data_IF_909541564708
#
_entry.id   IF_909541564708
#
_cell.length_a   1.000
_cell.length_b   1.000
_cell.length_c   1.000
_cell.angle_alpha   90.00
_cell.angle_beta   90.00
_cell.angle_gamma   90.00
#
_symmetry.space_group_name_H-M   'P 1'
#
loop_
_entity.id
_entity.type
_entity.pdbx_description
1 polymer ?
#
# COMPACT_ATOMS: atom_id res chain seq x y z
N UNK A 1 35.93 -8.31 8.43
CA UNK A 1 36.34 -7.56 7.56
C UNK A 1 35.79 -5.86 7.63
N UNK A 2 36.89 -4.94 7.38
CA UNK A 2 37.01 -3.43 7.68
C UNK A 2 36.73 -2.66 6.59
N UNK A 3 35.43 -1.91 6.22
CA UNK A 3 35.23 -1.09 4.64
C UNK A 3 35.42 0.04 5.74
N UNK A 4 36.23 1.12 5.55
CA UNK A 4 36.26 2.50 5.41
C UNK A 4 35.37 3.14 4.42
N UNK A 5 34.42 4.12 4.59
CA UNK A 5 33.97 5.02 3.12
C UNK A 5 33.83 6.40 4.07
N UNK A 6 33.83 7.22 2.95
CA UNK A 6 33.62 8.39 2.76
C UNK A 6 31.84 9.17 2.39
N UNK A 7 31.49 9.88 3.71
CA UNK A 7 30.10 10.29 3.95
C UNK A 7 29.89 11.26 3.73
N UNK A 8 28.94 11.79 3.22
CA UNK A 8 28.43 13.50 2.89
C UNK A 8 27.84 13.48 3.80
N UNK A 9 27.92 14.68 4.69
CA UNK A 9 27.46 15.18 5.83
C UNK A 9 25.91 14.77 6.21
N UNK A 10 25.12 15.10 5.08
CA UNK A 10 23.38 14.83 4.97
C UNK A 10 23.09 13.29 5.02
N UNK A 11 24.13 12.73 4.50
CA UNK A 11 24.36 10.56 4.80
C UNK A 11 24.56 10.32 6.18
N UNK A 12 25.57 11.13 6.17
CA UNK A 12 25.78 10.87 8.39
C UNK A 12 24.65 11.61 8.78
N UNK A 13 24.57 12.56 8.60
CA UNK A 13 23.33 12.90 9.74
C UNK A 13 21.99 11.88 9.05
N UNK A 14 21.61 11.18 8.84
CA UNK A 14 20.35 10.74 8.34
C UNK A 14 21.08 8.89 8.69
N UNK A 15 22.13 8.90 8.59
CA UNK A 15 22.30 7.02 9.27
C UNK A 15 22.70 7.39 11.05
N UNK A 16 22.93 8.63 11.14
CA UNK A 16 22.94 9.02 12.78
C UNK A 16 21.40 9.44 13.95
N UNK A 17 20.63 9.70 12.85
CA UNK A 17 19.00 9.43 13.39
C UNK A 17 18.58 8.40 13.33
N UNK A 18 19.00 7.46 12.31
CA UNK A 18 18.10 6.07 12.37
C UNK A 18 18.77 5.40 13.31
N UNK A 19 20.41 5.16 13.64
CA UNK A 19 21.16 4.93 15.16
C UNK A 19 20.24 5.16 16.28
N UNK A 20 19.82 6.48 16.16
CA UNK A 20 19.41 7.22 17.36
C UNK A 20 17.98 6.04 17.40
N UNK A 21 17.20 5.90 16.84
CA UNK A 21 15.35 6.23 16.85
C UNK A 21 15.54 4.31 16.97
N UNK A 22 16.24 3.86 16.29
CA UNK A 22 16.98 1.84 16.59
C UNK A 22 17.55 1.88 17.70
N UNK A 23 18.20 2.56 18.52
CA UNK A 23 19.34 2.49 19.72
C UNK A 23 20.54 1.76 19.32
N UNK A 24 21.10 1.71 18.23
CA UNK A 24 21.90 0.37 17.66
C UNK A 24 23.28 1.62 17.21
N UNK A 25 24.13 1.01 16.54
CA UNK A 25 25.76 1.79 16.77
C UNK A 25 25.39 2.50 15.46
N UNK A 26 25.64 3.57 15.23
CA UNK A 26 25.89 3.85 13.14
C UNK A 26 26.36 2.96 12.78
N UNK A 27 27.64 2.42 12.70
CA UNK A 27 27.63 1.07 11.87
C UNK A 27 26.82 0.37 11.87
N UNK A 28 26.34 -0.67 12.41
CA UNK A 28 25.18 -1.35 12.32
C UNK A 28 24.15 -0.64 11.06
N UNK A 29 23.30 0.87 11.94
CA UNK A 29 22.71 1.51 11.52
C UNK A 29 23.17 1.99 9.61
N UNK A 30 24.35 2.26 9.56
CA UNK A 30 24.54 2.29 7.70
C UNK A 30 23.63 0.46 7.13
N UNK A 31 24.62 0.18 7.57
CA UNK A 31 24.56 -1.49 7.41
C UNK A 31 23.30 -1.95 6.66
N UNK A 32 21.86 -1.43 7.65
CA UNK A 32 20.89 -1.55 7.65
C UNK A 32 20.28 -0.99 6.27
N UNK A 33 20.47 0.09 6.53
CA UNK A 33 20.06 1.24 5.53
C UNK A 33 20.82 0.67 4.41
N UNK A 34 21.82 0.42 3.95
CA UNK A 34 22.17 -0.20 2.54
C UNK A 34 21.84 -1.41 2.34
N UNK A 35 21.33 -2.76 3.30
CA UNK A 35 20.63 -3.67 2.90
C UNK A 35 19.15 -3.48 2.44
N UNK A 36 18.30 -2.36 2.94
CA UNK A 36 16.65 -2.04 2.85
C UNK A 36 16.79 -1.55 1.40
N UNK A 37 18.35 -1.25 0.80
CA UNK A 37 17.71 -0.11 -0.58
C UNK A 37 18.03 -2.11 -1.44
N UNK A 38 18.72 -2.90 -1.04
CA UNK A 38 18.77 -4.35 -2.25
C UNK A 38 17.70 -4.77 -2.05
N UNK A 39 16.97 -5.11 -1.11
CA UNK A 39 15.94 -5.28 -0.86
C UNK A 39 14.51 -5.49 -1.47
N UNK A 40 14.67 -3.80 -1.74
CA UNK A 40 13.35 -3.10 -2.37
C UNK A 40 13.52 -3.36 -3.83
N UNK A 41 12.90 -4.14 -4.82
CA UNK A 41 12.94 -4.43 -6.00
C UNK A 41 12.46 -2.80 -6.65
N UNK A 42 13.42 -1.99 -7.34
CA UNK A 42 13.66 -0.66 -7.93
C UNK A 42 11.95 -0.86 -9.29
N UNK A 43 10.92 -1.04 -8.34
CA UNK A 43 9.80 -0.80 -9.42
C UNK A 43 9.07 0.71 -9.52
N UNK A 44 9.77 1.77 -10.19
CA UNK A 44 9.17 3.21 -10.23
C UNK A 44 7.69 2.61 -10.81
N UNK A 45 6.85 2.15 -9.26
CA UNK A 45 5.56 2.49 -9.94
C UNK A 45 4.97 3.73 -9.87
N UNK A 46 5.36 4.68 -10.63
CA UNK A 46 4.52 5.91 -10.86
C UNK A 46 2.89 5.87 -10.56
N UNK A 47 2.45 6.44 -9.55
CA UNK A 47 1.40 6.60 -9.27
C UNK A 47 0.64 7.28 -10.55
N UNK A 48 -0.09 6.73 -10.88
CA UNK A 48 -0.95 7.53 -12.39
C UNK A 48 -1.84 8.70 -11.27
N UNK A 49 -2.16 9.57 -11.69
CA UNK A 49 -3.06 10.62 -11.19
C UNK A 49 -4.49 10.28 -11.71
N UNK A 50 -4.87 10.17 -10.45
CA UNK A 50 -6.67 9.85 -11.29
C UNK A 50 -7.08 11.36 -12.02
N UNK A 51 -7.38 11.64 -13.27
CA UNK A 51 -7.92 12.28 -13.83
C UNK A 51 -8.61 13.12 -13.15
N UNK A 52 -9.74 12.75 -13.05
CA UNK A 52 -10.87 13.67 -12.06
C UNK A 52 -10.83 14.02 -10.40
N UNK A 53 -10.20 13.26 -9.77
CA UNK A 53 -9.42 13.48 -8.42
C UNK A 53 -8.81 13.86 -7.82
N UNK A 54 -7.45 14.18 -8.95
CA UNK A 54 -6.09 14.57 -8.61
C UNK A 54 -5.39 13.66 -7.35
N UNK A 55 -6.05 12.54 -7.04
CA UNK A 55 -5.10 11.95 -6.17
C UNK A 55 -4.27 10.84 -6.86
N UNK A 56 -3.20 10.67 -6.08
CA UNK A 56 -2.22 9.45 -6.93
C UNK A 56 -2.75 8.01 -6.42
N UNK A 57 -3.12 7.27 -7.67
CA UNK A 57 -3.22 6.13 -7.71
C UNK A 57 -2.40 4.64 -7.84
N UNK A 58 -1.95 4.19 -6.38
CA UNK A 58 -0.76 3.56 -6.66
C UNK A 58 -1.90 1.79 -7.41
N UNK A 59 -1.26 1.89 -8.75
CA UNK A 59 -1.34 0.52 -9.21
C UNK A 59 -1.38 -0.71 -8.70
N UNK A 60 -1.88 -1.36 -7.62
CA UNK A 60 -1.68 -2.24 -6.57
C UNK A 60 -1.04 -3.59 -7.49
N UNK A 61 -0.19 -4.01 -6.77
CA UNK A 61 0.43 -5.61 -7.75
C UNK A 61 -0.40 -6.80 -7.36
N UNK A 62 -1.85 -6.42 -7.31
CA UNK A 62 -2.64 -7.97 -7.45
C UNK A 62 -3.00 -8.25 -7.95
N UNK A 63 -3.73 -8.85 -8.11
CA UNK A 63 -4.64 -10.00 -9.74
C UNK A 63 -5.42 -8.69 -10.02
N UNK A 64 -5.39 -8.29 -11.03
CA UNK A 64 -6.54 -7.78 -12.17
C UNK A 64 -7.70 -8.12 -11.76
N UNK A 65 -8.78 -7.75 -11.18
CA UNK A 65 -10.47 -8.23 -11.14
C UNK A 65 -10.72 -7.96 -12.27
N UNK A 66 -11.39 -8.97 -12.84
CA UNK A 66 -12.68 -8.88 -14.45
C UNK A 66 -13.84 -8.08 -13.64
N UNK A 67 -14.31 -7.22 -14.66
CA UNK A 67 -15.77 -6.77 -14.85
C UNK A 67 -16.68 -7.71 -14.01
N UNK A 68 -16.81 -9.25 -14.57
CA UNK A 68 -17.83 -9.95 -13.47
C UNK A 68 -17.55 -10.45 -11.90
N UNK A 69 -16.12 -10.23 -11.67
CA UNK A 69 -15.72 -10.32 -10.50
C UNK A 69 -16.16 -9.31 -9.49
N UNK A 70 -16.33 -7.71 -10.24
CA UNK A 70 -16.60 -6.39 -9.70
C UNK A 70 -18.60 -6.30 -9.67
N UNK A 71 -18.85 -6.64 -10.54
CA UNK A 71 -20.10 -6.90 -10.37
C UNK A 71 -21.05 -8.04 -9.18
N UNK A 72 -20.42 -8.91 -9.10
CA UNK A 72 -20.71 -9.89 -7.82
C UNK A 72 -20.54 -9.51 -6.64
N UNK A 73 -19.37 -8.35 -6.70
CA UNK A 73 -18.70 -8.07 -5.19
C UNK A 73 -19.78 -6.97 -4.76
N UNK A 74 -20.42 -6.02 -5.99
CA UNK A 74 -21.65 -5.19 -5.84
C UNK A 74 -22.94 -5.78 -5.37
N UNK A 75 -23.05 -6.53 -6.00
CA UNK A 75 -24.62 -6.97 -5.94
C UNK A 75 -24.35 -7.89 -4.12
N UNK A 76 -23.47 -8.27 -3.73
CA UNK A 76 -23.55 -9.16 -2.36
C UNK A 76 -22.98 -7.69 -1.31
N UNK A 77 -22.23 -6.51 -1.79
CA UNK A 77 -22.47 -5.34 -0.69
C UNK A 77 -23.71 -4.62 -1.16
N UNK A 78 -24.60 -4.81 -1.99
CA UNK A 78 -25.70 -3.89 -1.89
C UNK A 78 -27.22 -4.96 -1.17
N UNK A 79 -27.02 -5.86 -1.05
CA UNK A 79 -27.75 -7.11 -0.25
C UNK A 79 -27.41 -6.93 1.24
N UNK A 80 -25.67 -7.14 1.87
CA UNK A 80 -25.70 -6.44 2.83
C UNK A 80 -26.03 -5.44 3.33
N UNK A 81 -26.08 -4.33 2.38
CA UNK A 81 -26.70 -2.79 2.66
C UNK A 81 -28.13 -2.65 3.07
N UNK A 82 -28.48 -3.67 2.33
CA UNK A 82 -29.95 -3.85 2.65
C UNK A 82 -30.41 -4.61 3.66
N UNK A 83 -29.96 -5.83 4.29
CA UNK A 83 -30.29 -6.59 5.45
C UNK A 83 -29.65 -5.60 6.64
N UNK A 84 -29.20 -4.73 6.53
CA UNK A 84 -28.65 -3.85 7.66
C UNK A 84 -29.61 -2.80 7.84
N UNK A 85 -30.38 -2.44 6.75
CA UNK A 85 -31.59 -1.59 6.84
C UNK A 85 -32.78 -2.08 7.34
N UNK A 86 -32.74 -3.34 7.85
CA UNK A 86 -33.77 -4.02 8.43
C UNK A 86 -34.97 -4.76 7.42
N UNK A 87 -34.53 -4.52 6.43
CA UNK A 87 -35.41 -5.11 5.40
C UNK A 87 -35.68 -6.65 5.38
N UNK A 88 -37.06 -7.20 5.22
CA UNK A 88 -36.78 -8.61 5.26
C UNK A 88 -36.54 -9.27 3.84
N UNK A 89 -36.28 -10.97 4.26
CA UNK A 89 -35.64 -11.29 2.96
C UNK A 89 -36.71 -11.46 2.17
N UNK A 90 -37.51 -11.10 1.93
CA UNK A 90 -38.89 -10.77 0.49
C UNK A 90 -38.85 -9.33 0.01
N UNK A 91 -38.55 -9.00 0.12
CA UNK A 91 -38.52 -7.55 0.21
C UNK A 91 -36.85 -7.24 -0.70
N UNK A 92 -35.79 -7.63 -0.14
CA UNK A 92 -34.62 -7.57 -1.23
C UNK A 92 -34.89 -8.24 -2.38
N UNK A 93 -35.49 -9.34 -2.39
CA UNK A 93 -36.05 -10.33 -3.76
C UNK A 93 -36.40 -9.32 -4.39
N UNK A 94 -37.21 -8.57 -4.19
CA UNK A 94 -38.68 -7.61 -5.14
C UNK A 94 -37.55 -6.19 -5.58
N UNK A 95 -36.89 -6.06 -4.47
CA UNK A 95 -36.15 -4.93 -5.06
C UNK A 95 -34.63 -5.06 -5.99
N UNK A 96 -34.54 -6.30 -5.73
CA UNK A 96 -32.90 -7.02 -6.59
C UNK A 96 -33.46 -7.47 -7.69
N UNK A 97 -34.78 -7.69 -8.14
CA UNK A 97 -35.54 -8.15 -9.48
C UNK A 97 -36.10 -7.22 -10.29
N UNK A 98 -36.08 -5.62 -10.21
CA UNK A 98 -36.76 -4.50 -10.86
C UNK A 98 -34.65 -4.20 -11.59
#
# INVERSE_FOLDING_TARGET
>A
MRLTINLDDDLYAMARSHAIATKTSISKAVGDLLRRKTEVPATPTNPGIHPLSGFPVSQGTGRKLTEKEIQRAMDDDDVRILELMGLSPQEIEEALER
#
